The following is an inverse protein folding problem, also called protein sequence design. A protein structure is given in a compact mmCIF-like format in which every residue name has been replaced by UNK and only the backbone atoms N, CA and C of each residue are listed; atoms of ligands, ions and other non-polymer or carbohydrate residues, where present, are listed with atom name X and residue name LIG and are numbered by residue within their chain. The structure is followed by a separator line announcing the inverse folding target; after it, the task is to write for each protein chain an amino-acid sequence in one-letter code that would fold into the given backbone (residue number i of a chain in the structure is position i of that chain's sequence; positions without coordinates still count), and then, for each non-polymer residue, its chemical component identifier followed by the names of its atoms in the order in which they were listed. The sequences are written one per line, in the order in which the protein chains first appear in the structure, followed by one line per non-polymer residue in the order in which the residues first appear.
data_IF_811278680257
#
_entry.id   IF_811278680257
#
_cell.length_a   1.000
_cell.length_b   1.000
_cell.length_c   1.000
_cell.angle_alpha   90.00
_cell.angle_beta   90.00
_cell.angle_gamma   90.00
#
_symmetry.space_group_name_H-M   'P 1'
#
loop_
_entity.id
_entity.type
_entity.pdbx_description
1 polymer ?
#
# COMPACT_ATOMS: atom_id res chain seq x y z
N UNK A 1 -21.20 -1.52 -8.59
CA UNK A 1 -20.48 -0.77 -9.86
C UNK A 1 -20.46 -1.72 -10.68
N UNK A 2 -20.34 -1.17 -12.53
CA UNK A 2 -20.66 -2.23 -13.42
C UNK A 2 -18.83 -3.05 -13.00
N UNK A 3 -19.37 -4.37 -13.49
CA UNK A 3 -17.94 -4.81 -13.04
C UNK A 3 -16.62 -4.68 -14.71
N UNK A 4 -17.54 -4.11 -15.52
CA UNK A 4 -16.32 -3.51 -16.44
C UNK A 4 -16.07 -2.19 -15.93
N UNK A 5 -16.29 -1.07 -15.47
CA UNK A 5 -15.54 0.14 -14.81
C UNK A 5 -14.92 0.15 -14.15
N UNK A 6 -14.38 -1.18 -13.39
CA UNK A 6 -13.01 -0.98 -12.66
C UNK A 6 -11.86 -1.33 -13.41
N UNK A 7 -11.76 -2.15 -14.09
CA UNK A 7 -10.43 -2.46 -15.35
C UNK A 7 -10.64 -1.26 -16.30
N UNK A 8 -11.54 -0.63 -17.16
CA UNK A 8 -11.48 0.81 -17.32
C UNK A 8 -10.99 1.89 -16.70
N UNK A 9 -11.28 1.92 -15.10
CA UNK A 9 -10.84 3.24 -14.33
C UNK A 9 -9.12 3.16 -14.06
N UNK A 10 -9.43 2.03 -13.71
CA UNK A 10 -7.26 1.28 -13.21
C UNK A 10 -6.61 1.50 -14.54
N UNK A 11 -6.91 1.29 -15.72
CA UNK A 11 -6.45 1.31 -17.10
C UNK A 11 -6.31 2.44 -17.14
N UNK A 12 -7.46 3.42 -17.10
CA UNK A 12 -6.60 4.97 -17.23
C UNK A 12 -6.16 5.63 -16.05
N UNK A 13 -6.45 5.38 -15.30
CA UNK A 13 -5.30 5.87 -14.17
C UNK A 13 -4.07 5.63 -14.29
N UNK A 14 -3.75 4.28 -14.84
CA UNK A 14 -2.51 4.07 -15.49
C UNK A 14 -1.86 5.18 -16.46
N UNK A 15 -2.97 5.28 -17.45
CA UNK A 15 -2.30 6.16 -18.87
C UNK A 15 -2.00 7.51 -18.31
N UNK A 16 -2.66 7.78 -17.34
CA UNK A 16 -2.71 9.47 -16.64
C UNK A 16 -1.26 9.46 -15.90
N UNK A 17 -1.26 8.38 -14.99
CA UNK A 17 0.34 8.36 -14.78
C UNK A 17 1.30 8.10 -15.84
N UNK A 18 1.09 7.57 -16.75
CA UNK A 18 2.33 7.61 -17.77
C UNK A 18 2.54 8.92 -18.79
N UNK A 19 1.36 9.59 -18.55
CA UNK A 19 1.12 10.96 -19.15
C UNK A 19 1.75 11.87 -18.09
N UNK A 20 2.03 11.66 -17.17
CA UNK A 20 2.17 12.57 -16.25
C UNK A 20 1.26 13.18 -15.42
N UNK A 21 -0.17 12.58 -16.16
CA UNK A 21 -0.91 13.54 -15.16
C UNK A 21 -2.01 12.99 -13.97
N UNK A 22 -0.75 13.08 -12.91
CA UNK A 22 -0.75 12.30 -11.57
C UNK A 22 -1.92 13.17 -10.90
N UNK A 23 -1.84 14.23 -11.11
CA UNK A 23 -3.65 14.69 -9.84
C UNK A 23 -4.96 14.20 -10.67
N UNK A 24 -5.14 13.71 -12.24
CA UNK A 24 -6.33 13.44 -12.78
C UNK A 24 -5.90 12.04 -12.57
N UNK A 25 -5.00 11.63 -12.32
CA UNK A 25 -4.90 10.25 -11.98
C UNK A 25 -5.67 9.58 -10.45
N UNK A 26 -4.99 10.81 -9.56
CA UNK A 26 -5.41 10.49 -8.62
C UNK A 26 -7.28 10.36 -7.87
N UNK A 27 -7.48 11.29 -8.74
CA UNK A 27 -9.02 11.59 -8.75
C UNK A 27 -9.74 10.48 -9.19
N UNK A 28 -9.31 10.03 -10.14
CA UNK A 28 -9.87 8.69 -11.40
C UNK A 28 -10.07 7.34 -10.12
N UNK A 29 -9.19 7.25 -9.20
CA UNK A 29 -8.62 6.23 -7.96
C UNK A 29 -9.55 6.72 -6.94
N UNK A 30 -9.63 8.05 -6.71
CA UNK A 30 -10.27 8.45 -5.52
C UNK A 30 -11.45 7.88 -5.65
N UNK A 31 -11.81 8.02 -7.11
CA UNK A 31 -13.68 7.66 -7.51
C UNK A 31 -13.50 6.15 -6.80
N UNK A 32 -12.95 4.95 -7.14
CA UNK A 32 -13.15 3.73 -6.70
C UNK A 32 -13.05 3.30 -5.74
N UNK A 33 -12.33 4.32 -4.92
CA UNK A 33 -11.99 4.31 -2.94
C UNK A 33 -13.14 4.31 -2.71
N UNK A 34 -14.17 5.28 -3.42
CA UNK A 34 -15.33 5.92 -2.79
C UNK A 34 -16.88 4.52 -3.53
N UNK A 35 -16.20 3.83 -4.55
CA UNK A 35 -17.60 2.92 -5.18
C UNK A 35 -17.73 1.50 -4.38
N UNK A 36 -18.65 1.05 -4.35
CA UNK A 36 -18.67 -0.03 -4.10
C UNK A 36 -18.21 -1.65 -4.30
N UNK A 37 -16.60 -1.13 -4.51
CA UNK A 37 -16.29 -2.30 -4.90
C UNK A 37 -15.53 -3.11 -3.28
N UNK A 38 -15.30 -4.26 -3.06
CA UNK A 38 -14.43 -5.15 -2.31
C UNK A 38 -13.47 -4.31 -1.32
N UNK A 39 -13.80 -4.29 -0.19
CA UNK A 39 -12.67 -3.89 0.96
C UNK A 39 -11.23 -3.79 0.01
N UNK A 40 -10.85 -5.19 -0.21
CA UNK A 40 -9.41 -4.99 -0.70
C UNK A 40 -8.99 -4.38 -2.23
N UNK A 41 -9.98 -4.47 -3.20
CA UNK A 41 -9.91 -3.55 -4.18
C UNK A 41 -9.96 -1.79 -3.82
N UNK A 42 -10.69 -1.65 -2.78
CA UNK A 42 -10.49 0.16 -2.47
C UNK A 42 -9.36 0.18 -1.84
N UNK A 43 -8.59 -1.05 -0.53
CA UNK A 43 -7.69 -0.55 -0.05
C UNK A 43 -6.33 -0.40 -1.68
N UNK A 44 -6.27 -1.30 -2.15
CA UNK A 44 -5.46 -1.34 -3.66
C UNK A 44 -5.25 -0.13 -4.43
N UNK A 45 -6.47 0.93 -4.05
CA UNK A 45 -6.87 2.04 -5.18
C UNK A 45 -5.88 3.29 -3.83
N UNK A 46 -6.14 3.06 -2.98
CA UNK A 46 -5.41 4.02 -1.52
C UNK A 46 -3.74 3.60 -2.10
N UNK A 47 -3.41 2.42 -2.40
CA UNK A 47 -1.88 1.90 -2.27
C UNK A 47 -1.40 2.78 -3.48
N UNK A 48 -2.36 2.72 -4.65
CA UNK A 48 -1.67 3.14 -5.98
C UNK A 48 -1.68 4.55 -5.67
N UNK A 49 -3.03 5.23 -5.11
CA UNK A 49 -2.49 6.63 -4.41
C UNK A 49 -1.64 7.06 -4.00
N UNK A 50 -1.37 6.79 -2.60
CA UNK A 50 0.27 6.79 -2.25
C UNK A 50 0.87 6.79 -2.63
N UNK A 51 1.06 5.98 -3.74
CA UNK A 51 2.45 5.41 -4.88
C UNK A 51 2.53 6.77 -5.95
N UNK A 52 1.89 7.38 -6.16
CA UNK A 52 1.45 8.48 -7.23
C UNK A 52 1.76 9.49 -6.43
N UNK A 53 1.19 9.89 -5.55
CA UNK A 53 1.67 10.88 -4.13
C UNK A 53 3.38 10.87 -3.97
N UNK A 54 3.68 9.85 -3.78
CA UNK A 54 5.39 9.83 -3.49
C UNK A 54 6.39 10.28 -4.81
N UNK A 55 5.49 9.69 -5.75
CA UNK A 55 6.37 10.27 -7.13
C UNK A 55 5.98 11.63 -7.91
N UNK A 56 5.15 12.38 -6.58
CA UNK A 56 4.91 14.09 -6.68
C UNK A 56 5.65 14.66 -6.31
N UNK A 57 6.57 13.86 -5.26
CA UNK A 57 7.20 13.93 -3.63
C UNK A 57 6.63 14.18 -2.69
N UNK A 58 5.18 13.92 -2.46
CA UNK A 58 4.21 14.08 -1.49
C UNK A 58 4.80 13.07 -0.36
N UNK A 59 6.04 12.07 -0.18
CA UNK A 59 6.19 11.01 1.00
C UNK A 59 5.05 11.40 2.16
N UNK A 60 4.52 12.63 2.65
CA UNK A 60 3.93 12.66 3.94
C UNK A 60 2.55 12.47 3.76
N UNK A 61 2.09 12.92 2.44
CA UNK A 61 0.76 12.44 2.19
C UNK A 61 0.31 10.60 1.74
N UNK A 62 2.07 10.73 0.99
CA UNK A 62 1.70 9.10 0.84
C UNK A 62 2.07 7.96 1.76
N UNK A 63 2.04 8.46 3.39
CA UNK A 63 2.37 7.61 4.30
C UNK A 63 0.94 7.68 4.95
N UNK A 64 0.43 8.27 4.79
CA UNK A 64 -0.85 8.85 5.70
C UNK A 64 -2.32 7.88 4.74
N UNK A 65 -2.27 7.90 3.67
CA UNK A 65 -2.58 7.07 2.41
C UNK A 65 -2.61 5.90 2.39
N UNK A 66 -1.09 5.33 2.41
CA UNK A 66 -0.88 3.88 2.80
C UNK A 66 -1.27 3.57 3.72
N UNK A 67 -1.72 4.31 5.16
CA UNK A 67 -1.72 3.90 6.47
C UNK A 67 -3.84 3.45 6.67
N UNK A 68 -4.58 4.45 5.49
CA UNK A 68 -5.66 4.11 4.91
C UNK A 68 -5.72 3.08 4.57
N UNK A 69 -4.78 2.30 3.57
CA UNK A 69 -4.99 1.45 2.75
C UNK A 69 -5.14 0.16 3.35
N UNK A 70 -4.14 0.33 4.59
CA UNK A 70 -3.86 -0.97 5.75
C UNK A 70 -4.70 -0.74 6.55
N UNK A 71 -5.89 0.00 6.49
CA UNK A 71 -7.11 0.05 7.78
C UNK A 71 -7.71 -0.92 6.82
N UNK A 72 -8.23 -0.25 5.78
CA UNK A 72 -9.05 -0.98 4.88
C UNK A 72 -8.93 -2.93 4.48
N UNK A 73 -7.69 -3.09 4.53
CA UNK A 73 -7.31 -4.49 4.53
C UNK A 73 -7.51 -5.14 5.71
N UNK A 74 -7.33 -4.54 6.60
CA UNK A 74 -7.43 -5.12 8.37
C UNK A 74 -9.02 -5.98 8.01
N UNK A 75 -9.51 -5.33 7.04
CA UNK A 75 -11.17 -6.20 7.28
C UNK A 75 -11.25 -7.31 6.10
N UNK A 76 -10.02 -7.82 5.84
CA UNK A 76 -9.76 -8.99 4.71
C UNK A 76 -8.91 -9.86 5.50
N UNK A 77 -8.86 -10.89 4.83
CA UNK A 77 -7.81 -11.82 5.18
C UNK A 77 -6.23 -11.53 4.33
N UNK A 78 -5.99 -10.73 3.86
CA UNK A 78 -5.02 -10.10 3.52
C UNK A 78 -4.00 -9.59 4.48
N UNK A 79 -3.01 -9.46 3.90
CA UNK A 79 -1.74 -8.51 4.50
C UNK A 79 -0.90 -7.71 3.45
N UNK A 80 -1.03 -7.97 2.85
CA UNK A 80 -0.45 -7.40 1.39
C UNK A 80 -0.01 -5.99 1.44
N UNK A 81 -1.17 -5.00 1.51
CA UNK A 81 -0.39 -3.48 1.75
C UNK A 81 -0.20 -3.40 2.88
N UNK A 82 -0.40 -4.22 3.94
CA UNK A 82 0.49 -3.68 5.26
C UNK A 82 1.86 -3.66 5.24
N UNK A 83 2.57 -5.40 4.32
CA UNK A 83 3.34 -5.78 4.49
C UNK A 83 4.49 -4.65 3.28
N UNK A 84 3.47 -4.21 2.17
CA UNK A 84 4.32 -2.42 1.16
C UNK A 84 4.23 -1.56 2.15
N UNK A 85 3.63 -1.40 2.86
CA UNK A 85 3.91 -0.08 3.97
C UNK A 85 5.29 -0.37 4.28
N UNK A 86 5.38 -1.40 4.82
CA UNK A 86 6.83 -1.35 5.76
C UNK A 86 7.62 -1.71 5.00
N UNK A 87 7.93 -2.30 3.75
CA UNK A 87 9.02 -1.97 3.00
C UNK A 87 9.34 -0.61 2.51
N UNK A 88 7.77 0.10 1.90
CA UNK A 88 7.99 1.06 2.14
C UNK A 88 8.62 2.59 3.09
N UNK A 89 8.43 2.12 4.18
CA UNK A 89 8.89 2.97 5.64
C UNK A 89 10.53 2.13 5.23
N UNK A 90 10.69 1.43 5.01
CA UNK A 90 12.96 0.91 4.82
C UNK A 90 13.08 1.78 3.55
N UNK A 91 12.23 1.73 2.95
CA UNK A 91 12.62 2.57 1.52
C UNK A 91 12.90 3.97 2.33
N UNK A 92 12.61 4.26 2.86
CA UNK A 92 12.53 5.72 3.19
C UNK A 92 13.33 5.80 4.49
N UNK A 93 14.27 5.12 4.94
CA UNK A 93 14.95 4.94 6.10
C UNK A 93 14.36 4.82 7.22
N UNK A 94 12.83 4.84 7.66
CA UNK A 94 12.70 4.84 8.66
C UNK A 94 12.30 3.29 9.29
N UNK A 95 13.33 2.79 9.94
CA UNK A 95 13.87 1.38 9.68
C UNK A 95 13.36 0.92 10.97
N UNK A 96 13.19 1.74 12.16
CA UNK A 96 12.59 1.46 13.38
C UNK A 96 10.72 1.48 13.03
N UNK A 97 10.31 1.97 12.35
CA UNK A 97 8.69 1.97 11.89
C UNK A 97 8.54 0.57 11.07
N UNK A 98 9.13 0.64 9.96
CA UNK A 98 8.83 -0.58 8.80
C UNK A 98 9.44 -1.73 9.93
N UNK A 99 10.56 -2.01 11.18
CA UNK A 99 10.92 -2.84 11.80
C UNK A 99 9.42 -3.14 12.69
N UNK A 100 8.58 -2.27 13.27
CA UNK A 100 7.56 -2.45 13.82
C UNK A 100 6.51 -3.40 13.03
N UNK A 101 5.88 -2.51 11.88
CA UNK A 101 5.33 -2.79 10.81
C UNK A 101 5.31 -4.56 10.45
N UNK A 102 6.25 -5.22 10.39
CA UNK A 102 6.84 -6.11 9.99
C UNK A 102 6.60 -7.30 11.27
N UNK A 103 6.46 -6.98 12.72
CA UNK A 103 6.61 -7.43 13.96
C UNK A 103 5.04 -7.10 14.10
N UNK A 104 3.84 -6.27 13.63
CA UNK A 104 2.44 -6.89 13.76
C UNK A 104 1.98 -7.70 12.40
N UNK A 105 2.83 -7.41 11.34
CA UNK A 105 2.70 -8.81 10.45
C UNK A 105 2.65 -10.04 10.97
N UNK A 106 3.79 -10.43 11.73
CA UNK A 106 4.09 -12.07 12.62
C UNK A 106 2.70 -12.24 13.46
N UNK A 107 2.17 -11.25 13.52
CA UNK A 107 0.77 -11.64 14.89
C UNK A 107 -0.24 -11.73 13.51
N UNK A 108 -0.29 -11.91 12.71
CA UNK A 108 -1.28 -12.09 11.13
C UNK A 108 -2.36 -12.97 11.82
N UNK A 109 -3.72 -13.46 11.74
CA UNK A 109 -4.09 -14.18 11.86
C UNK A 109 -4.17 -15.19 11.04
N UNK A 110 -4.10 -15.01 9.82
CA UNK A 110 -3.73 -15.58 8.49
C UNK A 110 -2.25 -15.69 7.65
N UNK A 111 -1.34 -15.23 8.62
CA UNK A 111 0.27 -14.98 8.04
C UNK A 111 0.59 -16.62 8.00
N UNK A 112 1.40 -16.47 6.57
CA UNK A 112 1.33 -18.02 6.02
C UNK A 112 2.75 -18.05 6.53
N UNK A 113 3.39 -19.72 6.92
CA UNK A 113 4.51 -19.99 7.39
C UNK A 113 5.63 -19.12 6.65
N UNK A 114 5.52 -19.78 4.76
CA UNK A 114 6.66 -19.09 3.85
C UNK A 114 6.89 -17.98 4.09
N UNK A 115 5.95 -16.87 4.33
CA UNK A 115 6.22 -15.54 4.72
C UNK A 115 6.69 -14.86 5.99
N UNK A 116 6.50 -15.77 7.16
CA UNK A 116 6.87 -15.73 8.52
C UNK A 116 8.71 -15.26 8.17
N UNK A 117 9.15 -16.16 7.28
CA UNK A 117 10.97 -16.72 7.22
C UNK A 117 11.38 -14.93 6.74
N UNK A 118 10.57 -14.70 5.41
CA UNK A 118 11.25 -13.37 4.87
C UNK A 118 10.88 -12.19 5.68
N UNK A 119 9.83 -12.29 6.30
CA UNK A 119 9.57 -10.84 7.57
C UNK A 119 10.28 -10.88 8.63
N UNK A 120 10.63 -11.99 9.25
CA UNK A 120 11.87 -12.05 9.72
C UNK A 120 13.36 -11.85 9.63
N UNK A 121 13.69 -11.81 8.56
CA UNK A 121 14.83 -11.43 7.59
C UNK A 121 14.98 -10.21 7.33
N UNK A 122 13.41 -9.65 7.19
CA UNK A 122 13.50 -7.67 6.99
C UNK A 122 13.94 -7.26 8.36
N UNK A 123 13.43 -7.88 9.45
CA UNK A 123 13.83 -7.20 10.65
C UNK A 123 14.97 -7.21 10.95
N UNK A 124 15.85 -8.50 10.89
CA UNK A 124 17.10 -8.22 11.05
C UNK A 124 17.90 -7.64 10.31
N UNK A 125 17.61 -7.78 9.23
CA UNK A 125 18.32 -6.35 7.92
C UNK A 125 17.93 -5.43 8.51
N UNK A 126 16.80 -4.73 8.63
CA UNK A 126 16.52 -3.18 9.21
C UNK A 126 17.42 -3.12 10.45
N UNK A 127 17.48 -3.84 11.31
CA UNK A 127 18.37 -4.09 12.36
C UNK A 127 19.75 -3.34 12.65
N UNK A 128 20.49 -4.36 11.21
CA UNK A 128 21.76 -3.67 10.83
C UNK A 128 22.08 -1.79 10.09
N UNK A 129 20.98 -1.89 9.78
CA UNK A 129 21.08 -0.82 8.80
C UNK A 129 20.50 0.78 9.74
N UNK A 130 20.26 0.37 10.86
CA UNK A 130 19.75 1.85 12.52
C UNK A 130 21.64 1.32 12.97
N UNK A 131 22.11 1.04 12.44
CA UNK A 131 23.82 0.67 13.55
C UNK A 131 24.74 1.48 12.56
#
# INVERSE_FOLDING_TARGET
MDKQLYPALASRASALVEAGDRPAAIEVLEQLVHSDLPDFDRAMMCMNIAIVQDQMGDTGKALETYASAVDLERKTESYFIAENRAAYCAKLGLYDESSRLYDDLLRHPHLKPEDQDRLLQNISTLGKLRT
#
